data_IF_478574415582
#
_entry.id   IF_478574415582
#
_cell.length_a   1.000
_cell.length_b   1.000
_cell.length_c   1.000
_cell.angle_alpha   90.00
_cell.angle_beta   90.00
_cell.angle_gamma   90.00
#
_symmetry.space_group_name_H-M   'P 1'
#
loop_
_entity.id
_entity.type
_entity.pdbx_description
1 polymer ?
#
# COMPACT_ATOMS: atom_id res chain seq x y z
N UNK A 1 -15.70 4.30 -15.59
CA UNK A 1 -14.44 4.78 -15.21
C UNK A 1 -15.27 5.71 -14.51
N UNK A 2 -14.65 5.32 -13.09
CA UNK A 2 -15.19 7.07 -11.79
C UNK A 2 -14.19 7.68 -11.93
N UNK A 3 -14.56 8.89 -12.19
CA UNK A 3 -14.05 10.28 -12.26
C UNK A 3 -14.25 11.07 -10.87
N UNK A 4 -13.11 11.60 -9.83
CA UNK A 4 -13.04 12.00 -9.31
C UNK A 4 -14.03 13.41 -9.22
N UNK A 5 -14.81 13.95 -8.42
CA UNK A 5 -15.36 15.50 -8.50
C UNK A 5 -14.61 16.18 -8.63
N UNK A 6 -14.89 16.79 -9.56
CA UNK A 6 -13.44 18.69 -9.71
C UNK A 6 -13.42 18.99 -8.91
N UNK A 7 -14.43 19.36 -7.51
CA UNK A 7 -14.09 19.57 -6.13
C UNK A 7 -13.70 19.03 -5.25
N UNK A 8 -13.06 17.81 -5.37
CA UNK A 8 -12.42 17.18 -4.97
C UNK A 8 -10.76 17.05 -5.48
N UNK A 9 -11.15 17.46 -6.37
CA UNK A 9 -9.71 16.94 -7.57
C UNK A 9 -9.10 18.65 -7.02
N UNK A 10 -9.59 19.59 -6.84
CA UNK A 10 -9.12 20.99 -6.41
C UNK A 10 -8.99 21.35 -4.74
N UNK A 11 -9.33 20.13 -4.01
CA UNK A 11 -9.24 20.24 -2.66
C UNK A 11 -7.95 18.58 -2.70
N UNK A 12 -7.87 17.89 -3.48
CA UNK A 12 -6.43 17.28 -2.99
C UNK A 12 -5.29 18.20 -3.82
N UNK A 13 -5.35 19.20 -4.57
CA UNK A 13 -4.88 20.00 -5.41
C UNK A 13 -4.25 20.92 -4.07
N UNK A 14 -5.09 21.59 -3.47
CA UNK A 14 -4.56 22.78 -2.29
C UNK A 14 -3.50 21.76 -0.83
N UNK A 15 -4.50 20.32 -0.81
CA UNK A 15 -3.31 19.59 0.17
C UNK A 15 -1.92 19.17 -0.33
N UNK A 16 -2.21 18.78 -1.53
CA UNK A 16 -0.70 18.39 -2.18
C UNK A 16 0.17 19.45 -2.74
N UNK A 17 -0.46 20.42 -2.93
CA UNK A 17 0.65 21.34 -4.00
C UNK A 17 1.07 20.92 -5.26
N UNK A 18 0.45 20.21 -5.51
CA UNK A 18 0.90 19.76 -6.68
C UNK A 18 -0.66 19.39 -7.73
N UNK A 19 -0.83 19.61 -9.41
CA UNK A 19 -2.01 19.68 -9.89
C UNK A 19 -2.23 18.39 -9.54
N UNK A 20 -3.73 17.85 -10.06
CA UNK A 20 -4.47 16.74 -10.32
C UNK A 20 -3.83 15.43 -11.22
N UNK A 21 -3.72 16.15 -12.09
CA UNK A 21 -2.75 15.49 -13.23
C UNK A 21 -1.75 15.06 -13.42
N UNK A 22 -0.37 15.67 -12.78
CA UNK A 22 1.30 15.04 -11.89
C UNK A 22 0.82 14.37 -11.22
N UNK A 23 -0.41 14.31 -10.17
CA UNK A 23 -0.20 13.26 -9.11
C UNK A 23 -1.03 12.19 -9.61
N UNK A 24 -1.57 11.98 -10.57
CA UNK A 24 -2.39 10.98 -11.02
C UNK A 24 -1.24 10.11 -12.47
N UNK A 25 -0.77 10.91 -12.73
CA UNK A 25 0.42 10.24 -13.74
C UNK A 25 2.11 10.03 -12.99
N UNK A 26 2.06 10.00 -11.23
CA UNK A 26 3.26 9.86 -10.86
C UNK A 26 3.82 8.39 -10.83
N UNK A 27 4.85 7.89 -11.56
CA UNK A 27 5.35 6.66 -10.98
C UNK A 27 5.82 6.59 -9.28
N UNK A 28 5.55 5.65 -9.34
CA UNK A 28 5.51 4.72 -7.85
C UNK A 28 7.17 5.05 -7.19
N UNK A 29 8.47 5.40 -8.01
CA UNK A 29 9.71 6.04 -7.14
C UNK A 29 9.35 7.24 -7.47
N UNK A 30 8.82 8.05 -7.96
CA UNK A 30 8.06 9.52 -8.05
C UNK A 30 7.31 9.76 -6.52
N UNK A 31 6.07 9.18 -6.62
CA UNK A 31 5.37 9.04 -5.23
C UNK A 31 6.04 8.74 -3.73
N UNK A 32 7.19 7.82 -4.15
CA UNK A 32 7.44 7.42 -2.84
C UNK A 32 8.72 8.60 -2.47
N UNK A 33 9.29 9.04 -3.27
CA UNK A 33 10.39 10.72 -3.31
C UNK A 33 9.57 11.73 -2.59
N UNK A 34 8.25 11.92 -3.65
CA UNK A 34 7.13 12.87 -2.81
C UNK A 34 7.41 12.84 -1.81
N UNK A 35 6.74 11.58 -1.09
CA UNK A 35 6.18 11.05 0.30
C UNK A 35 7.40 11.77 0.84
N UNK A 36 8.16 11.09 0.86
CA UNK A 36 9.54 10.73 1.71
C UNK A 36 9.97 12.57 1.98
N UNK A 37 10.21 13.49 0.97
CA UNK A 37 10.91 14.69 0.90
C UNK A 37 9.47 15.58 2.06
N UNK A 38 8.51 15.20 1.80
CA UNK A 38 7.42 16.15 2.86
C UNK A 38 7.22 15.98 3.51
N UNK A 39 7.63 14.21 4.13
CA UNK A 39 7.56 13.69 5.51
C UNK A 39 8.95 13.93 6.44
N UNK A 40 9.96 14.41 5.55
CA UNK A 40 11.18 14.29 6.10
C UNK A 40 11.75 12.89 6.48
N UNK A 41 11.19 11.97 6.38
CA UNK A 41 11.27 10.53 7.16
C UNK A 41 11.55 9.23 5.87
N UNK A 42 12.10 8.55 5.85
CA UNK A 42 12.19 6.74 5.21
C UNK A 42 10.63 6.75 5.47
N UNK A 43 10.20 5.99 4.47
CA UNK A 43 8.91 5.26 3.98
C UNK A 43 9.70 4.24 4.37
N UNK A 44 8.49 3.78 5.44
CA UNK A 44 8.72 2.11 5.78
C UNK A 44 7.31 1.89 6.19
N UNK A 45 7.35 0.62 5.65
CA UNK A 45 5.59 -0.61 5.93
C UNK A 45 6.31 -0.29 6.93
N UNK A 46 4.56 -0.14 7.94
CA UNK A 46 4.69 -0.41 9.77
C UNK A 46 4.83 -1.63 9.62
N UNK A 47 5.82 -2.82 10.78
CA UNK A 47 5.99 -4.43 10.67
C UNK A 47 4.59 -4.63 12.00
N UNK A 48 3.92 -3.60 12.72
CA UNK A 48 3.08 -3.93 13.33
C UNK A 48 1.64 -4.61 12.24
N UNK A 49 0.99 -5.06 12.78
CA UNK A 49 0.41 -6.27 11.91
C UNK A 49 -1.36 -5.45 12.50
N UNK A 50 -1.90 -4.32 11.64
CA UNK A 50 -3.37 -4.06 11.80
C UNK A 50 -4.47 -5.38 12.14
N UNK A 51 -4.58 -5.56 13.62
CA UNK A 51 -6.10 -6.46 13.75
C UNK A 51 -7.60 -6.22 12.67
N UNK A 52 -7.45 -4.75 12.51
CA UNK A 52 -8.78 -4.47 11.95
C UNK A 52 -8.92 -4.82 10.36
N UNK A 53 -7.48 -4.84 10.33
CA UNK A 53 -7.04 -4.92 8.37
C UNK A 53 -6.91 -6.62 8.06
N UNK A 54 -6.61 -7.17 8.85
CA UNK A 54 -6.60 -9.08 8.79
C UNK A 54 -7.93 -9.54 8.33
N UNK A 55 -8.52 -9.72 6.99
CA UNK A 55 -9.59 -10.26 6.23
C UNK A 55 -9.65 -9.48 5.15
N UNK A 56 -9.25 -8.12 4.74
CA UNK A 56 -9.40 -6.85 3.79
C UNK A 56 -8.41 -7.63 2.55
N UNK A 57 -8.74 -7.79 1.47
CA UNK A 57 -8.25 -8.78 0.30
C UNK A 57 -8.33 -9.77 0.20
N UNK A 58 -7.79 -10.43 -0.63
CA UNK A 58 -8.56 -12.15 -0.76
C UNK A 58 -8.46 -12.64 0.19
N UNK A 59 -9.47 -13.47 -0.03
CA UNK A 59 -10.01 -14.30 1.44
C UNK A 59 -8.61 -15.87 1.26
N UNK A 60 -8.44 -15.66 0.57
CA UNK A 60 -7.49 -17.05 0.68
C UNK A 60 -5.79 -16.34 1.27
N UNK A 61 -5.47 -15.45 1.27
CA UNK A 61 -4.11 -14.85 1.93
C UNK A 61 -5.07 -14.75 3.43
N UNK A 62 -6.01 -13.92 3.33
CA UNK A 62 -6.68 -13.40 4.75
C UNK A 62 -6.98 -14.54 5.77
N UNK A 63 -7.32 -16.14 5.34
CA UNK A 63 -7.48 -17.22 6.14
C UNK A 63 -6.06 -18.04 6.13
N UNK A 64 -4.94 -17.55 5.94
CA UNK A 64 -3.70 -18.13 5.75
C UNK A 64 -3.55 -19.44 4.55
N UNK A 65 -4.51 -19.70 3.71
CA UNK A 65 -4.73 -20.75 2.92
C UNK A 65 -3.36 -20.74 1.62
N UNK A 66 -2.90 -19.80 1.52
CA UNK A 66 -1.63 -19.45 1.02
C UNK A 66 -1.02 -19.06 1.09
N UNK A 67 0.57 -19.91 1.48
CA UNK A 67 2.02 -20.19 1.84
C UNK A 67 2.65 -19.87 0.83
N UNK A 68 3.79 -19.05 1.20
CA UNK A 68 5.17 -19.14 0.34
C UNK A 68 5.79 -20.70 0.65
N UNK A 69 6.48 -21.10 -0.59
CA UNK A 69 7.33 -22.56 -0.71
C UNK A 69 7.86 -22.48 0.72
N UNK A 70 8.61 -21.35 0.94
CA UNK A 70 9.71 -22.00 2.00
C UNK A 70 8.97 -21.89 3.03
N UNK A 71 7.64 -21.57 3.69
CA UNK A 71 6.74 -22.07 4.62
C UNK A 71 6.54 -23.63 4.73
N UNK A 72 6.17 -23.95 3.48
CA UNK A 72 5.59 -25.11 3.35
C UNK A 72 6.71 -26.18 3.35
N UNK A 73 8.04 -25.41 3.14
CA UNK A 73 9.36 -26.45 3.75
C UNK A 73 9.52 -26.76 4.96
N UNK A 74 9.63 -25.13 5.80
CA UNK A 74 9.82 -25.08 7.25
C UNK A 74 8.55 -26.37 8.07
N UNK A 75 7.59 -26.26 7.25
CA UNK A 75 6.54 -27.38 8.11
C UNK A 75 6.63 -28.59 7.66
N UNK A 76 7.15 -29.19 6.59
CA UNK A 76 7.66 -30.13 6.37
C UNK A 76 8.31 -30.73 7.13
N UNK A 77 9.86 -29.39 7.47
CA UNK A 77 10.87 -30.46 7.94
C UNK A 77 10.49 -30.21 9.54
N UNK A 78 9.22 -30.17 10.03
CA UNK A 78 8.77 -30.19 11.18
C UNK A 78 8.45 -31.57 11.95
N UNK A 79 7.79 -32.27 10.52
CA UNK A 79 6.84 -33.08 10.59
C UNK A 79 7.77 -34.73 10.04
N UNK A 80 9.47 -34.06 9.84
CA UNK A 80 10.20 -35.44 9.57
C UNK A 80 10.95 -35.76 10.83
#
# INVERSE_FOLDING_TARGET
MYKISNSSQEILEKMLGKRYKDIVNMDCDEEISYIQKRNNRKLIFSGKVDKRKIGRGNPLLSRRRIKTMDKVNEELARIK
#
